data_IF_387480434312
#
_entry.id   IF_387480434312
#
_cell.length_a   1.000
_cell.length_b   1.000
_cell.length_c   1.000
_cell.angle_alpha   90.00
_cell.angle_beta   90.00
_cell.angle_gamma   90.00
#
_symmetry.space_group_name_H-M   'P 1'
#
loop_
_entity.id
_entity.type
_entity.pdbx_description
1 polymer ?
#
# COMPACT_ATOMS: atom_id res chain seq x y z
N UNK A 1 -7.02 -13.49 9.01
CA UNK A 1 -7.60 -12.47 7.63
C UNK A 1 -8.25 -10.87 7.71
N UNK A 2 -8.90 -10.52 8.53
CA UNK A 2 -9.08 -9.04 9.28
C UNK A 2 -7.99 -8.51 9.50
N UNK A 3 -6.45 -9.57 10.41
CA UNK A 3 -5.39 -8.62 11.14
C UNK A 3 -4.83 -7.71 9.93
N UNK A 4 -4.32 -8.57 8.86
CA UNK A 4 -3.18 -8.21 7.82
C UNK A 4 -3.42 -6.96 7.49
N UNK A 5 -4.86 -6.43 7.22
CA UNK A 5 -5.41 -4.96 6.72
C UNK A 5 -5.62 -3.62 8.17
N UNK A 6 -4.59 -4.18 9.35
CA UNK A 6 -5.12 -3.11 9.76
C UNK A 6 -3.97 -2.14 10.12
N UNK A 7 -4.35 -1.22 10.19
CA UNK A 7 -2.89 0.35 10.05
C UNK A 7 -3.27 0.43 8.08
N UNK A 8 -3.64 0.05 7.29
CA UNK A 8 -3.51 0.38 5.91
C UNK A 8 -4.65 1.26 5.85
N UNK A 9 -4.14 2.42 5.29
CA UNK A 9 -4.94 3.58 4.52
C UNK A 9 -4.80 3.38 3.28
N UNK A 10 -6.27 3.58 2.30
CA UNK A 10 -6.27 3.50 0.93
C UNK A 10 -6.46 4.71 0.39
N UNK A 11 -6.04 5.66 -0.62
CA UNK A 11 -6.25 6.77 -1.39
C UNK A 11 -6.39 6.58 -2.59
N UNK A 12 -7.27 6.93 -3.38
CA UNK A 12 -7.11 7.60 -4.92
C UNK A 12 -6.81 8.63 -5.47
N UNK A 13 -5.55 8.20 -6.21
CA UNK A 13 -4.97 9.67 -6.85
C UNK A 13 -5.84 9.66 -7.94
N UNK A 14 -6.58 10.54 -8.10
CA UNK A 14 -7.18 11.20 -9.30
C UNK A 14 -5.98 11.63 -10.51
N UNK A 15 -5.06 12.34 -10.49
CA UNK A 15 -4.06 12.70 -11.21
C UNK A 15 -3.40 11.39 -11.69
N UNK A 16 -3.14 10.65 -10.43
CA UNK A 16 -2.14 9.52 -11.42
C UNK A 16 -3.15 7.91 -12.02
N UNK A 17 -4.15 8.33 -11.52
CA UNK A 17 -5.54 7.37 -11.71
C UNK A 17 -5.15 5.76 -10.97
N UNK A 18 -4.70 6.33 -9.98
CA UNK A 18 -3.80 4.89 -9.09
C UNK A 18 -4.38 5.14 -7.75
N UNK A 19 -4.47 3.59 -6.95
CA UNK A 19 -5.04 3.32 -5.63
C UNK A 19 -3.28 3.89 -5.07
N UNK A 20 -3.48 4.31 -4.17
CA UNK A 20 -2.28 3.75 -3.08
C UNK A 20 -2.51 3.53 -1.60
N UNK A 21 -1.71 2.33 -1.08
CA UNK A 21 -2.06 1.93 -0.02
C UNK A 21 -0.80 2.18 1.03
N UNK A 22 -0.56 2.27 2.28
CA UNK A 22 0.19 2.44 3.33
C UNK A 22 0.10 2.27 4.38
N UNK A 23 0.46 2.35 5.64
CA UNK A 23 0.62 2.47 6.79
C UNK A 23 0.00 3.75 7.55
N UNK A 24 -0.66 3.44 8.40
CA UNK A 24 -1.39 4.94 9.43
C UNK A 24 -0.11 6.01 10.05
N UNK A 25 0.81 5.33 10.29
CA UNK A 25 1.94 5.50 10.69
C UNK A 25 3.01 6.49 9.89
N UNK A 26 2.82 6.15 8.66
CA UNK A 26 3.47 6.88 7.68
C UNK A 26 2.65 8.15 6.84
N UNK A 27 1.15 8.56 7.58
CA UNK A 27 0.32 9.44 6.92
C UNK A 27 0.93 10.49 6.43
N UNK A 28 1.79 11.36 7.58
CA UNK A 28 2.02 12.58 7.58
C UNK A 28 3.26 12.79 6.30
N UNK A 29 4.41 11.54 5.92
CA UNK A 29 5.29 11.06 5.05
C UNK A 29 3.96 11.17 3.80
N UNK A 30 3.54 10.33 3.68
CA UNK A 30 2.44 10.46 2.23
C UNK A 30 2.09 11.54 1.76
N UNK A 31 1.31 13.12 2.62
CA UNK A 31 0.98 13.99 2.15
C UNK A 31 1.91 14.75 1.98
N UNK A 32 3.12 14.99 3.03
CA UNK A 32 3.69 15.97 3.04
C UNK A 32 5.54 15.52 2.10
N UNK A 33 5.86 14.75 2.15
CA UNK A 33 6.73 13.83 1.58
C UNK A 33 6.92 12.45 1.18
N UNK A 34 6.46 12.32 0.23
CA UNK A 34 5.97 11.33 0.19
C UNK A 34 7.29 10.04 -0.79
N UNK A 35 8.51 10.42 -0.83
CA UNK A 35 9.60 9.50 -0.85
C UNK A 35 10.08 9.49 0.19
N UNK A 36 9.58 9.25 1.54
CA UNK A 36 9.57 9.21 3.25
C UNK A 36 8.50 7.93 3.52
N UNK A 37 7.72 8.19 2.31
CA UNK A 37 6.43 7.02 2.94
C UNK A 37 7.20 5.64 2.71
N UNK A 38 7.21 4.89 3.82
CA UNK A 38 8.22 3.37 3.72
C UNK A 38 7.52 2.74 3.18
N UNK A 39 6.12 2.98 3.52
CA UNK A 39 4.88 1.41 3.28
C UNK A 39 4.29 1.98 1.91
N UNK A 40 4.76 2.60 0.58
CA UNK A 40 3.94 3.25 0.19
C UNK A 40 3.98 2.10 -1.21
N UNK A 41 2.82 1.43 -1.26
CA UNK A 41 2.41 0.71 -2.47
C UNK A 41 1.37 1.18 -3.41
N UNK A 42 1.41 1.06 -4.56
CA UNK A 42 0.39 1.57 -5.69
C UNK A 42 -0.17 0.82 -6.62
N UNK A 43 -1.01 0.85 -6.89
CA UNK A 43 -1.53 -0.33 -8.28
C UNK A 43 -3.07 0.73 -8.76
N UNK A 44 -3.16 0.45 -9.97
CA UNK A 44 -4.74 0.72 -10.85
C UNK A 44 -5.58 0.34 -10.38
N UNK A 45 -5.79 -0.87 -8.93
CA UNK A 45 -7.33 -1.05 -8.72
C UNK A 45 -6.85 -1.57 -7.61
N UNK A 46 -8.12 -1.30 -6.78
CA UNK A 46 -7.94 -1.72 -5.74
C UNK A 46 -7.34 -2.96 -4.78
N UNK A 47 -7.72 -4.25 -5.78
CA UNK A 47 -8.20 -5.24 -5.67
C UNK A 47 -6.89 -5.89 -5.66
N UNK A 48 -6.31 -5.59 -6.76
CA UNK A 48 -4.46 -5.41 -6.56
C UNK A 48 -3.95 -5.49 -5.23
N UNK A 49 -3.89 -4.34 -4.53
CA UNK A 49 -3.63 -4.19 -3.18
C UNK A 49 -4.16 -4.92 -2.50
N UNK A 50 -5.34 -4.83 -2.30
CA UNK A 50 -6.10 -5.92 -1.27
C UNK A 50 -4.91 -7.49 -1.04
N UNK A 51 -5.29 -7.85 -2.19
CA UNK A 51 -4.23 -9.26 -2.78
C UNK A 51 -2.87 -9.23 -2.21
N UNK A 52 -2.22 -8.14 -2.56
CA UNK A 52 -0.91 -8.12 -1.94
C UNK A 52 -0.63 -7.79 -0.70
N UNK A 53 -1.42 -7.26 0.38
CA UNK A 53 -1.72 -6.79 1.65
C UNK A 53 -1.79 -8.18 1.87
N UNK A 54 -3.09 -8.82 2.07
CA UNK A 54 -3.76 -10.17 2.62
C UNK A 54 -2.30 -11.41 2.11
N UNK A 55 -2.01 -11.17 0.66
CA UNK A 55 -1.35 -12.56 0.72
C UNK A 55 0.43 -12.37 1.29
N UNK A 56 0.76 -11.20 1.71
CA UNK A 56 1.87 -10.95 2.21
C UNK A 56 2.05 -11.01 4.04
N UNK A 57 0.37 -11.01 4.66
CA UNK A 57 0.17 -11.05 5.78
C UNK A 57 0.68 -9.36 6.80
N UNK A 58 0.18 -8.35 5.50
CA UNK A 58 0.61 -6.82 5.96
C UNK A 58 1.88 -6.33 5.95
N UNK A 59 2.89 -7.37 5.51
CA UNK A 59 4.29 -7.25 5.95
C UNK A 59 5.11 -7.36 3.89
N UNK A 60 5.82 -5.65 4.62
CA UNK A 60 6.06 -4.70 3.30
C UNK A 60 6.99 -5.63 2.84
N UNK A 61 8.01 -6.05 3.32
CA UNK A 61 9.22 -6.58 2.60
C UNK A 61 8.30 -7.81 1.82
N UNK A 62 7.84 -8.79 1.96
CA UNK A 62 7.31 -9.52 1.09
C UNK A 62 6.87 -9.36 -0.11
N UNK A 63 6.88 -7.56 -0.89
CA UNK A 63 6.15 -7.28 -2.07
C UNK A 63 7.33 -6.89 -3.36
N UNK A 64 8.21 -6.81 -3.10
CA UNK A 64 9.44 -7.78 -3.85
C UNK A 64 9.05 -8.82 -4.52
N UNK A 65 8.72 -9.94 -3.77
CA UNK A 65 8.62 -11.32 -4.40
C UNK A 65 7.75 -11.29 -5.39
N UNK A 66 6.28 -10.74 -4.84
CA UNK A 66 4.86 -10.60 -5.93
C UNK A 66 5.25 -9.91 -7.26
N UNK A 67 6.24 -8.91 -7.61
CA UNK A 67 6.45 -8.23 -9.23
C UNK A 67 7.37 -9.14 -9.56
N UNK A 68 7.65 -10.38 -9.33
CA UNK A 68 9.14 -10.87 -9.88
C UNK A 68 8.28 -12.25 -10.42
N UNK A 69 6.80 -12.31 -10.47
CA UNK A 69 6.04 -13.68 -10.68
C UNK A 69 4.96 -12.99 -11.96
#
# INVERSE_FOLDING_TARGET
MEHSLYGWLFTYNTYTKKWNAFMSEDKEAYFNESSECKSLISSKTIDTLLYMIISTDGKPENFEELVNE
#
